data_IF_811096000865
#
_entry.id   IF_811096000865
#
_cell.length_a   1.000
_cell.length_b   1.000
_cell.length_c   1.000
_cell.angle_alpha   90.00
_cell.angle_beta   90.00
_cell.angle_gamma   90.00
#
_symmetry.space_group_name_H-M   'P 1'
#
loop_
_entity.id
_entity.type
_entity.pdbx_description
1 polymer ?
#
# COMPACT_ATOMS: atom_id res chain seq x y z
N UNK A 1 8.18 15.64 9.20
CA UNK A 1 6.53 15.11 8.71
C UNK A 1 5.92 16.00 9.81
N UNK A 2 5.67 17.45 8.92
CA UNK A 2 4.83 18.58 9.35
C UNK A 2 3.88 18.90 8.24
N UNK A 3 3.18 19.61 8.95
CA UNK A 3 1.80 20.00 7.65
C UNK A 3 0.31 19.45 7.85
N UNK A 4 -0.67 19.82 6.80
CA UNK A 4 -1.81 18.93 6.73
C UNK A 4 -2.27 18.10 7.03
N UNK A 5 -1.24 17.11 6.31
CA UNK A 5 -1.56 15.49 6.00
C UNK A 5 -1.04 14.83 7.29
N UNK A 6 -0.25 15.46 8.70
CA UNK A 6 0.17 15.03 9.90
C UNK A 6 -0.95 15.17 10.76
N UNK A 7 -2.39 15.41 10.32
CA UNK A 7 -3.33 15.94 11.11
C UNK A 7 -4.40 14.78 10.95
N UNK A 8 -5.10 14.31 11.52
CA UNK A 8 -6.04 13.51 11.31
C UNK A 8 -7.56 13.82 11.04
N UNK A 9 -7.74 14.82 11.28
CA UNK A 9 -8.82 15.57 11.07
C UNK A 9 -8.96 16.63 9.65
N UNK A 10 -7.70 16.31 9.10
CA UNK A 10 -7.06 16.94 7.43
C UNK A 10 -7.12 15.41 6.44
N UNK A 11 -6.17 14.60 7.13
CA UNK A 11 -5.96 13.63 6.69
C UNK A 11 -6.97 12.49 6.41
N UNK A 12 -7.34 12.18 7.26
CA UNK A 12 -7.81 11.02 8.12
C UNK A 12 -7.26 9.96 8.85
N UNK A 13 -5.71 9.97 8.81
CA UNK A 13 -5.20 8.78 9.22
C UNK A 13 -3.52 9.10 8.64
N UNK A 14 -2.79 8.25 9.23
CA UNK A 14 -1.06 8.70 8.63
C UNK A 14 -0.78 7.68 7.71
N UNK A 15 0.42 6.57 8.12
CA UNK A 15 1.07 5.96 6.98
C UNK A 15 -0.05 4.77 6.63
N UNK A 16 -0.53 4.24 7.69
CA UNK A 16 -1.96 3.36 6.40
C UNK A 16 -2.51 3.88 5.65
N UNK A 17 -2.98 4.94 5.51
CA UNK A 17 -3.94 5.95 4.72
C UNK A 17 -2.95 6.14 3.36
N UNK A 18 -2.15 6.69 3.79
CA UNK A 18 -0.89 7.10 2.82
C UNK A 18 -0.06 5.83 1.95
N UNK A 19 0.54 5.20 2.26
CA UNK A 19 1.37 4.11 1.57
C UNK A 19 0.54 2.60 1.77
N UNK A 20 -0.10 2.25 2.76
CA UNK A 20 -0.39 1.60 3.26
C UNK A 20 -1.63 0.81 2.32
N UNK A 21 -2.52 2.02 1.75
CA UNK A 21 -3.60 1.63 1.19
C UNK A 21 -3.04 0.99 -0.08
N UNK A 22 -1.94 1.15 -0.68
CA UNK A 22 -1.80 1.34 -1.94
C UNK A 22 -1.07 -0.56 -2.00
N UNK A 23 -0.41 -0.36 -0.93
CA UNK A 23 0.41 -1.77 -1.28
C UNK A 23 -0.87 -2.84 -0.69
N UNK A 24 -1.61 -2.50 -0.09
CA UNK A 24 -3.05 -3.42 0.50
C UNK A 24 -3.76 -3.51 -0.44
N UNK A 25 -4.21 -2.65 -1.62
CA UNK A 25 -5.23 -3.02 -2.49
C UNK A 25 -4.40 -3.32 -3.83
N UNK A 26 -2.91 -3.07 -3.93
CA UNK A 26 -2.52 -4.33 -4.70
C UNK A 26 -2.32 -6.10 -4.39
N UNK A 27 -2.14 -6.17 -3.29
CA UNK A 27 -2.23 -7.12 -2.48
C UNK A 27 -3.50 -7.83 -2.64
N UNK A 28 -4.41 -7.14 -2.55
CA UNK A 28 -5.96 -7.63 -2.39
C UNK A 28 -6.17 -8.01 -4.37
N UNK A 29 -6.02 -7.26 -5.13
CA UNK A 29 -5.98 -7.13 -6.63
C UNK A 29 -5.39 -8.32 -6.40
N UNK A 30 -3.93 -9.19 -6.76
CA UNK A 30 -3.39 -10.15 -6.57
C UNK A 30 -4.07 -10.98 -6.04
N UNK A 31 -4.93 -11.27 -5.17
CA UNK A 31 -5.54 -12.37 -4.72
C UNK A 31 -7.18 -12.37 -4.83
N UNK A 32 -7.44 -11.60 -5.95
CA UNK A 32 -8.58 -11.75 -6.63
C UNK A 32 -9.90 -10.72 -5.67
N UNK A 33 -9.46 -10.24 -4.64
CA UNK A 33 -10.05 -9.24 -3.69
C UNK A 33 -11.38 -10.43 -3.41
N UNK A 34 -10.51 -11.23 -2.23
CA UNK A 34 -11.63 -12.15 -1.19
C UNK A 34 -11.95 -11.30 0.07
N UNK A 35 -13.41 -11.70 0.45
CA UNK A 35 -13.51 -11.50 1.97
C UNK A 35 -12.98 -11.63 2.96
N UNK A 36 -12.73 -9.79 3.50
CA UNK A 36 -11.87 -10.10 4.95
C UNK A 36 -13.09 -10.88 5.75
N UNK A 37 -12.56 -12.20 6.64
CA UNK A 37 -13.41 -12.54 7.84
C UNK A 37 -13.38 -12.16 9.59
N UNK A 38 -11.66 -11.75 9.51
CA UNK A 38 -10.99 -11.29 10.68
C UNK A 38 -9.89 -10.77 10.43
N UNK A 39 -9.36 -9.63 11.50
CA UNK A 39 -8.28 -9.01 11.27
C UNK A 39 -8.05 -8.34 12.81
N UNK A 40 -6.19 -8.33 12.85
CA UNK A 40 -6.04 -8.16 14.08
C UNK A 40 -4.99 -6.99 13.79
N UNK A 41 -5.15 -5.73 13.89
CA UNK A 41 -4.03 -4.54 13.93
C UNK A 41 -3.85 -3.96 15.07
N UNK A 42 -2.08 -2.91 14.70
CA UNK A 42 -2.18 -1.93 15.92
C UNK A 42 -1.18 -0.62 14.69
N UNK A 43 -0.87 0.06 15.96
CA UNK A 43 -0.59 1.60 14.94
C UNK A 43 0.52 2.21 16.22
N UNK A 44 1.24 2.93 15.63
CA UNK A 44 2.11 3.11 16.36
C UNK A 44 2.87 4.83 16.71
N UNK A 45 3.15 5.65 16.94
CA UNK A 45 3.47 7.33 16.48
C UNK A 45 4.65 7.45 17.61
N UNK A 46 5.64 7.09 17.66
CA UNK A 46 6.66 6.72 18.33
C UNK A 46 7.96 8.23 17.92
N UNK A 47 7.94 8.48 16.33
CA UNK A 47 8.72 9.48 15.75
C UNK A 47 8.00 10.67 16.08
N UNK A 48 6.30 11.12 15.75
CA UNK A 48 6.03 12.17 15.85
C UNK A 48 6.41 13.14 16.42
N UNK A 49 7.54 12.95 17.55
CA UNK A 49 8.26 14.57 18.27
C UNK A 49 9.15 14.74 17.60
N UNK A 50 9.99 13.56 16.83
CA UNK A 50 11.37 13.86 16.20
C UNK A 50 11.23 13.96 14.83
N UNK A 51 9.90 13.79 14.21
CA UNK A 51 9.56 14.17 12.80
C UNK A 51 9.56 15.53 11.91
N UNK A 52 11.73 15.45 11.62
CA UNK A 52 11.82 16.54 10.96
C UNK A 52 11.23 16.68 9.13
N UNK A 53 11.36 17.26 8.31
CA UNK A 53 10.68 16.93 7.17
C UNK A 53 10.92 16.19 6.64
N UNK A 54 10.23 15.08 5.80
CA UNK A 54 10.08 14.26 5.41
C UNK A 54 10.06 14.27 3.90
N UNK A 55 9.79 15.53 3.01
CA UNK A 55 9.48 16.01 2.00
C UNK A 55 8.62 15.49 1.24
N UNK A 56 7.53 15.14 2.08
CA UNK A 56 6.30 14.86 1.48
C UNK A 56 5.14 15.63 2.87
N UNK A 57 3.95 15.78 2.17
CA UNK A 57 3.38 16.88 0.23
C UNK A 57 4.54 17.66 0.08
N UNK A 58 4.47 17.76 -1.57
CA UNK A 58 5.49 18.48 -1.86
C UNK A 58 5.62 19.86 -1.51
N UNK A 59 6.54 21.01 -1.23
CA UNK A 59 7.01 21.98 -0.62
C UNK A 59 6.03 23.14 -1.20
N UNK A 60 5.44 22.92 -2.43
CA UNK A 60 4.54 24.19 -3.20
C UNK A 60 3.02 23.63 -2.91
N UNK A 61 3.11 22.73 -2.54
CA UNK A 61 1.53 22.50 -1.28
C UNK A 61 0.80 22.40 -0.56
N UNK A 62 1.85 23.07 0.05
CA UNK A 62 2.33 23.47 1.65
C UNK A 62 2.20 24.79 2.01
N UNK A 63 1.60 25.68 1.00
CA UNK A 63 1.23 26.72 0.98
C UNK A 63 -0.25 27.17 2.42
N UNK A 64 0.15 27.57 3.05
CA UNK A 64 -1.03 27.72 4.56
C UNK A 64 -0.83 26.60 5.46
N UNK A 65 0.06 25.64 5.51
CA UNK A 65 0.44 25.03 6.41
C UNK A 65 0.63 25.06 7.90
N UNK A 66 -0.21 24.54 8.97
CA UNK A 66 0.59 25.07 10.05
C UNK A 66 1.48 24.07 10.93
N UNK A 67 2.53 24.21 10.49
CA UNK A 67 3.74 23.49 11.08
C UNK A 67 3.91 23.72 12.51
N UNK A 68 3.00 24.37 13.18
CA UNK A 68 3.39 24.48 14.87
C UNK A 68 2.29 23.50 15.81
N UNK A 69 1.33 22.88 15.05
CA UNK A 69 0.47 21.86 15.22
C UNK A 69 1.21 20.34 15.48
N UNK A 70 0.65 19.90 16.45
CA UNK A 70 1.56 18.48 16.65
C UNK A 70 0.68 17.50 15.69
N UNK A 71 1.85 17.14 15.42
CA UNK A 71 1.65 15.27 14.59
C UNK A 71 0.56 14.72 15.40
N UNK A 72 -0.65 14.48 14.93
CA UNK A 72 -1.51 13.24 15.86
C UNK A 72 -1.85 12.19 15.15
N UNK A 73 -1.12 11.96 13.78
CA UNK A 73 -1.12 10.61 13.21
C UNK A 73 -0.33 9.55 13.16
N UNK A 74 -0.40 8.08 13.03
CA UNK A 74 0.30 7.31 13.10
C UNK A 74 1.57 6.97 12.48
N UNK A 75 2.59 6.67 12.74
CA UNK A 75 4.08 6.85 12.01
C UNK A 75 4.16 5.30 11.43
N UNK A 76 3.71 4.13 11.85
CA UNK A 76 3.59 2.41 11.71
C UNK A 76 1.94 2.05 11.91
N UNK A 77 1.53 1.39 11.25
CA UNK A 77 0.60 0.26 10.80
C UNK A 77 0.87 -1.21 10.84
N UNK A 78 0.52 -1.70 11.45
CA UNK A 78 0.71 -3.53 11.41
C UNK A 78 -0.49 -4.30 11.38
N UNK A 79 -0.77 -4.97 10.25
CA UNK A 79 -2.33 -5.51 10.14
C UNK A 79 -2.14 -7.56 9.78
N UNK A 80 -3.06 -8.12 10.64
CA UNK A 80 -2.81 -9.58 9.90
C UNK A 80 -4.31 -9.47 9.85
N UNK A 81 -4.95 -10.35 8.24
CA UNK A 81 -6.04 -10.36 7.92
C UNK A 81 -6.15 -11.40 7.18
N UNK A 82 -7.34 -12.26 8.05
CA UNK A 82 -7.67 -13.77 7.20
C UNK A 82 -9.07 -13.27 6.24
N UNK A 83 -9.24 -13.93 5.39
CA UNK A 83 -10.15 -14.05 4.07
C UNK A 83 -11.05 -15.06 4.19
N UNK A 84 -12.30 -15.42 3.73
CA UNK A 84 -13.33 -16.48 3.73
C UNK A 84 -12.94 -17.65 2.69
N UNK A 85 -11.60 -17.35 2.20
CA UNK A 85 -10.89 -18.71 1.44
C UNK A 85 -9.73 -19.00 2.09
N UNK A 86 -9.44 -18.89 3.42
CA UNK A 86 -8.66 -18.99 4.54
C UNK A 86 -7.37 -18.50 3.65
N UNK A 87 -7.27 -17.49 2.95
CA UNK A 87 -5.61 -16.94 2.90
C UNK A 87 -5.67 -16.16 4.12
N UNK A 88 -4.57 -15.89 4.16
CA UNK A 88 -4.18 -14.26 5.06
C UNK A 88 -3.13 -13.31 4.57
N UNK A 89 -2.95 -11.76 5.09
CA UNK A 89 -2.42 -10.99 4.41
C UNK A 89 -1.85 -10.10 5.27
N UNK A 90 0.09 -10.01 5.75
CA UNK A 90 0.53 -9.32 6.34
C UNK A 90 0.42 -8.21 5.86
N UNK A 91 -0.14 -7.15 6.46
CA UNK A 91 0.59 -5.65 6.20
C UNK A 91 1.13 -4.84 6.86
N UNK A 92 2.50 -4.43 6.68
CA UNK A 92 3.05 -3.43 7.28
C UNK A 92 3.10 -2.08 6.79
N UNK A 93 3.03 -0.90 7.00
CA UNK A 93 2.96 0.45 6.73
C UNK A 93 3.65 1.39 7.44
N UNK A 94 4.82 2.18 6.99
CA UNK A 94 5.46 2.94 8.19
C UNK A 94 6.36 4.06 7.26
N UNK A 95 6.25 5.36 8.20
CA UNK A 95 7.03 6.44 7.84
C UNK A 95 8.31 6.76 8.32
N UNK A 96 8.77 5.72 9.46
CA UNK A 96 9.85 6.18 10.25
C UNK A 96 10.16 5.04 11.36
N UNK A 97 11.27 4.99 11.08
CA UNK A 97 11.71 3.36 11.64
C UNK A 97 13.48 3.56 11.65
N UNK A 98 14.27 2.66 11.91
CA UNK A 98 15.13 2.16 12.04
C UNK A 98 15.50 1.23 11.54
N UNK A 99 15.27 1.21 10.44
CA UNK A 99 14.84 -0.10 9.04
C UNK A 99 15.22 -0.12 7.89
N UNK A 100 15.64 -1.20 7.13
CA UNK A 100 15.67 -1.07 5.74
C UNK A 100 14.21 -0.03 5.33
N UNK A 101 14.62 0.43 4.11
CA UNK A 101 13.31 1.20 3.36
C UNK A 101 12.88 0.59 2.26
N UNK A 102 11.69 0.16 1.72
CA UNK A 102 11.89 -0.29 0.84
C UNK A 102 10.11 -0.53 0.49
N UNK A 103 9.89 -0.70 -0.96
CA UNK A 103 8.16 -1.53 -1.32
C UNK A 103 8.37 -3.10 -1.22
N UNK A 104 7.88 -3.78 -0.60
CA UNK A 104 7.83 -5.18 -0.84
C UNK A 104 6.12 -5.75 -0.85
N UNK A 105 6.41 -6.48 -1.61
CA UNK A 105 5.49 -7.70 -1.23
C UNK A 105 5.47 -9.22 -1.82
N UNK A 106 5.09 -9.94 -1.34
CA UNK A 106 5.71 -11.25 -1.14
C UNK A 106 3.72 -12.42 -1.54
N UNK A 107 3.82 -12.81 -2.61
CA UNK A 107 2.94 -13.81 -2.57
C UNK A 107 3.04 -15.53 -2.26
N UNK A 108 2.84 -16.16 -1.53
CA UNK A 108 2.79 -17.37 -1.80
C UNK A 108 1.59 -18.60 -2.03
N UNK A 109 1.74 -18.86 -3.12
CA UNK A 109 0.53 -19.85 -4.27
C UNK A 109 1.11 -21.13 -3.89
N UNK A 110 0.26 -22.26 -4.00
CA UNK A 110 0.76 -23.53 -3.67
C UNK A 110 1.47 -24.24 -5.23
N UNK A 111 1.99 -23.12 -6.23
CA UNK A 111 2.17 -23.60 -7.08
C UNK A 111 4.23 -23.06 -7.72
N UNK A 112 3.92 -21.65 -6.91
CA UNK A 112 4.82 -20.82 -7.00
C UNK A 112 4.33 -19.50 -5.74
N UNK A 113 5.99 -18.94 -5.52
CA UNK A 113 6.10 -17.80 -5.18
C UNK A 113 6.27 -16.48 -5.32
N UNK A 114 6.02 -15.45 -5.68
CA UNK A 114 6.41 -13.98 -6.06
C UNK A 114 7.30 -13.01 -4.88
N UNK A 115 7.87 -12.34 -4.93
CA UNK A 115 8.14 -11.68 -4.67
C UNK A 115 8.60 -10.53 -5.42
N UNK A 116 8.16 -9.15 -4.88
CA UNK A 116 8.46 -7.84 -5.80
C UNK A 116 9.09 -7.11 -4.77
N UNK A 117 10.35 -6.82 -4.79
CA UNK A 117 11.34 -5.48 -4.31
C UNK A 117 11.70 -4.33 -4.83
N UNK A 118 11.17 -3.03 -4.21
CA UNK A 118 11.67 -2.11 -5.18
C UNK A 118 11.99 -0.83 -3.58
N UNK A 119 13.26 -0.36 -3.94
CA UNK A 119 14.09 0.76 -2.95
C UNK A 119 12.92 1.60 -3.15
N UNK A 120 12.88 2.94 -2.24
CA UNK A 120 12.27 3.98 -2.18
C UNK A 120 12.62 4.86 -3.40
N UNK A 121 12.19 5.43 -4.70
CA UNK A 121 12.18 6.07 -5.58
C UNK A 121 11.41 5.42 -7.14
N UNK A 122 10.85 6.12 -8.24
CA UNK A 122 10.39 5.31 -9.36
C UNK A 122 11.27 4.60 -10.12
N UNK A 123 11.14 3.83 -10.77
CA UNK A 123 11.71 3.11 -12.43
C UNK A 123 12.45 4.27 -12.85
N UNK A 124 11.60 4.88 -12.96
CA UNK A 124 12.02 6.42 -13.83
C UNK A 124 13.09 7.43 -13.00
N UNK A 125 13.23 7.16 -11.90
CA UNK A 125 14.34 7.50 -11.30
C UNK A 125 15.93 6.91 -10.80
N UNK A 126 15.67 5.59 -12.11
CA UNK A 126 16.66 4.46 -12.02
C UNK A 126 16.40 3.70 -10.80
N UNK A 127 15.64 3.65 -10.34
CA UNK A 127 15.37 2.42 -9.19
C UNK A 127 15.18 1.30 -9.86
N UNK A 128 15.90 0.54 -9.77
CA UNK A 128 15.38 -1.05 -10.63
C UNK A 128 13.93 -1.91 -9.79
N UNK A 129 13.09 -1.89 -10.34
CA UNK A 129 12.55 -3.17 -9.94
C UNK A 129 12.79 -4.47 -10.11
N UNK A 130 13.07 -5.78 -8.44
CA UNK A 130 13.77 -6.93 -8.88
C UNK A 130 12.29 -7.37 -8.28
N UNK A 131 12.31 -8.41 -9.15
CA UNK A 131 10.91 -9.60 -9.34
C UNK A 131 11.90 -10.88 -9.55
N UNK A 132 11.39 -11.36 -8.49
CA UNK A 132 11.78 -12.35 -8.20
C UNK A 132 10.37 -14.13 -8.44
N UNK A 133 10.90 -15.03 -9.11
CA UNK A 133 9.78 -15.52 -9.00
C UNK A 133 10.71 -17.15 -8.39
N UNK A 134 9.67 -18.07 -7.85
CA UNK A 134 10.58 -18.82 -7.45
C UNK A 134 9.18 -20.49 -7.46
N UNK A 135 9.27 -21.90 -7.77
CA UNK A 135 8.48 -22.28 -8.62
C UNK A 135 9.66 -23.50 -8.63
N UNK A 136 8.56 -24.90 -8.92
CA UNK A 136 9.09 -26.00 -8.70
C UNK A 136 8.97 -26.60 -10.31
N UNK A 137 10.22 -26.92 -10.53
CA UNK A 137 10.30 -27.27 -11.74
C UNK A 137 11.33 -29.05 -12.17
N UNK A 138 10.60 -29.77 -12.93
CA UNK A 138 11.01 -31.19 -13.03
C UNK A 138 11.52 -31.27 -11.12
N UNK A 139 10.67 -31.09 -9.87
CA UNK A 139 11.15 -31.83 -8.61
C UNK A 139 11.99 -31.04 -8.20
N UNK A 140 12.56 -29.79 -8.65
CA UNK A 140 13.80 -28.95 -8.01
C UNK A 140 13.30 -27.30 -7.81
N UNK A 141 13.45 -26.70 -6.88
CA UNK A 141 13.13 -25.55 -6.85
C UNK A 141 13.98 -24.36 -7.57
N UNK A 142 13.12 -23.83 -8.33
CA UNK A 142 14.09 -22.93 -9.52
C UNK A 142 14.00 -21.42 -9.47
N UNK A 143 14.89 -20.36 -9.10
CA UNK A 143 14.43 -19.06 -8.47
C UNK A 143 14.61 -18.50 -10.13
N UNK A 144 13.71 -17.90 -10.71
CA UNK A 144 13.69 -16.26 -11.75
C UNK A 144 13.58 -15.19 -11.60
N UNK A 145 14.49 -14.18 -12.55
CA UNK A 145 14.57 -13.02 -11.82
C UNK A 145 14.01 -12.54 -13.39
N UNK A 146 12.93 -12.25 -13.98
CA UNK A 146 12.52 -11.62 -14.96
C UNK A 146 12.74 -10.09 -15.02
N UNK A 147 13.01 -9.57 -16.04
CA UNK A 147 13.11 -8.43 -16.50
C UNK A 147 11.87 -7.49 -16.78
N UNK A 148 11.79 -6.51 -15.96
CA UNK A 148 10.60 -5.92 -16.40
C UNK A 148 11.10 -4.71 -17.55
N UNK A 149 10.48 -5.02 -18.21
CA UNK A 149 10.45 -3.86 -19.87
C UNK A 149 10.61 -2.87 -18.96
N UNK A 150 11.41 -1.70 -20.05
CA UNK A 150 10.92 -0.52 -19.57
C UNK A 150 9.77 0.03 -20.12
N UNK A 151 9.14 -0.44 -21.22
CA UNK A 151 7.95 -0.09 -21.66
C UNK A 151 6.87 -0.24 -20.24
N UNK A 152 7.14 -0.42 -19.02
CA UNK A 152 6.20 -0.62 -17.98
C UNK A 152 6.56 0.68 -17.24
N UNK A 153 7.56 2.17 -17.46
CA UNK A 153 7.58 3.21 -17.32
C UNK A 153 6.42 3.87 -16.56
N UNK A 154 6.29 4.06 -15.74
CA UNK A 154 4.99 4.86 -14.89
C UNK A 154 4.84 5.93 -15.69
N UNK A 155 5.32 6.67 -15.45
CA UNK A 155 5.15 8.49 -16.15
C UNK A 155 5.05 8.35 -17.63
N UNK A 156 5.75 7.57 -18.16
CA UNK A 156 5.32 7.39 -20.20
C UNK A 156 4.71 6.58 -19.94
N UNK A 157 4.12 5.46 -19.84
CA UNK A 157 2.74 4.50 -19.92
C UNK A 157 1.90 4.38 -19.08
N UNK A 158 2.00 4.51 -17.62
CA UNK A 158 1.52 3.55 -16.83
C UNK A 158 0.21 4.94 -16.79
N UNK A 159 0.72 5.64 -16.34
CA UNK A 159 -0.11 7.26 -15.79
C UNK A 159 -0.92 7.66 -16.89
N UNK A 160 -0.46 7.92 -18.29
CA UNK A 160 -0.97 8.42 -18.95
C UNK A 160 -2.26 7.14 -19.71
N UNK A 161 -1.98 5.99 -19.05
CA UNK A 161 -2.92 4.70 -19.67
C UNK A 161 -4.43 4.94 -18.70
N UNK A 162 -4.33 5.25 -17.41
CA UNK A 162 -4.81 5.38 -16.42
C UNK A 162 -5.72 6.24 -16.78
N UNK A 163 -5.22 7.73 -17.17
CA UNK A 163 -5.95 9.04 -17.72
C UNK A 163 -6.91 8.40 -18.67
N UNK A 164 -6.01 7.91 -19.36
CA UNK A 164 -6.82 7.71 -21.12
C UNK A 164 -8.43 6.84 -20.37
N UNK A 165 -8.20 5.57 -19.68
CA UNK A 165 -9.16 4.50 -19.21
C UNK A 165 -10.03 5.39 -18.70
N UNK A 166 -10.09 6.01 -17.39
CA UNK A 166 -11.12 7.07 -16.92
C UNK A 166 -12.07 7.83 -18.08
N UNK A 167 -11.19 8.38 -18.71
CA UNK A 167 -12.05 9.39 -19.95
C UNK A 167 -12.64 8.32 -20.74
N UNK A 168 -12.06 7.21 -21.28
CA UNK A 168 -13.15 6.11 -21.88
C UNK A 168 -13.98 5.56 -20.90
N UNK A 169 -13.84 5.12 -19.61
CA UNK A 169 -15.37 5.04 -18.83
C UNK A 169 -16.34 5.95 -18.38
N UNK A 170 -15.78 7.62 -18.28
CA UNK A 170 -16.37 8.61 -19.01
C UNK A 170 -17.43 8.38 -20.26
N UNK A 171 -16.76 8.24 -21.31
CA UNK A 171 -17.42 8.00 -22.49
C UNK A 171 -18.30 6.78 -22.38
N UNK A 172 -18.41 6.38 -21.63
CA UNK A 172 -18.76 4.49 -22.34
C UNK A 172 -18.54 3.89 -22.72
N UNK A 173 -17.19 4.14 -23.43
CA UNK A 173 -16.49 3.36 -24.77
C UNK A 173 -15.50 1.89 -23.77
N UNK A 174 -15.49 2.04 -22.47
CA UNK A 174 -14.70 0.90 -21.19
C UNK A 174 -15.86 1.19 -19.96
N UNK A 175 -15.29 0.01 -19.17
CA UNK A 175 -15.41 -0.27 -18.07
C UNK A 175 -14.78 -0.01 -16.87
N UNK A 176 -14.63 0.45 -15.92
CA UNK A 176 -13.74 0.50 -15.07
C UNK A 176 -13.44 -0.46 -14.46
N UNK A 177 -12.05 -0.92 -14.23
CA UNK A 177 -11.30 -1.75 -14.08
C UNK A 177 -11.76 -2.19 -12.39
N UNK A 178 -11.80 -1.07 -11.64
CA UNK A 178 -11.88 -0.60 -10.33
C UNK A 178 -13.36 -1.21 -10.15
N UNK A 179 -14.03 -2.06 -9.63
CA UNK A 179 -15.42 -1.94 -8.87
C UNK A 179 -15.58 -1.27 -7.68
N UNK A 180 -17.22 -0.42 -7.63
CA UNK A 180 -17.26 0.03 -6.08
C UNK A 180 -17.13 -0.92 -5.19
N UNK A 181 -17.54 -2.12 -5.38
CA UNK A 181 -17.62 -3.20 -3.86
C UNK A 181 -15.77 -3.01 -3.43
N UNK A 182 -15.03 -2.97 -4.64
CA UNK A 182 -13.46 -3.50 -4.21
C UNK A 182 -12.93 -1.90 -3.48
N UNK A 183 -13.14 -1.19 -4.27
CA UNK A 183 -13.34 0.33 -3.11
C UNK A 183 -13.72 0.31 -1.72
N UNK A 184 -14.67 -0.14 -1.56
CA UNK A 184 -15.72 -0.24 -0.28
C UNK A 184 -14.87 -1.45 0.27
N UNK A 185 -13.86 -2.49 -0.29
CA UNK A 185 -13.64 -3.54 0.35
C UNK A 185 -12.28 -2.76 1.33
N UNK A 186 -11.45 -1.94 0.43
CA UNK A 186 -10.38 -1.82 0.68
C UNK A 186 -10.61 -0.15 2.06
N UNK A 187 -11.57 0.24 1.93
CA UNK A 187 -12.25 1.88 2.91
C UNK A 187 -12.83 0.55 4.27
N UNK A 188 -12.79 -0.43 4.17
CA UNK A 188 -13.84 -0.82 5.20
C UNK A 188 -12.60 -1.85 5.95
N UNK A 189 -11.35 -2.49 5.29
CA UNK A 189 -10.50 -3.06 5.70
C UNK A 189 -9.55 -1.44 6.63
N UNK A 190 -9.17 -0.60 5.91
CA UNK A 190 -8.74 0.28 6.62
C UNK A 190 -9.33 0.37 8.14
N UNK A 191 -10.74 1.04 8.13
CA UNK A 191 -11.46 1.84 8.97
C UNK A 191 -11.17 0.57 10.12
N UNK A 192 -11.30 -0.98 9.73
CA UNK A 192 -11.45 -2.17 11.11
C UNK A 192 -9.80 -2.03 11.36
N UNK A 193 -9.10 -1.67 10.91
CA UNK A 193 -7.70 -1.82 11.20
C UNK A 193 -7.62 -0.60 12.16
N UNK A 194 -8.06 0.51 12.11
CA UNK A 194 -7.94 1.79 12.96
C UNK A 194 -8.75 1.09 14.49
N UNK A 195 -10.16 0.83 13.97
CA UNK A 195 -10.94 -0.27 14.99
C UNK A 195 -10.12 -1.30 16.16
N UNK A 196 -9.47 -1.85 15.18
CA UNK A 196 -8.53 -3.28 16.13
C UNK A 196 -7.56 -2.60 16.77
N UNK A 197 -6.89 -1.46 16.20
CA UNK A 197 -5.64 -0.95 16.92
C UNK A 197 -6.33 -0.03 17.93
N UNK A 198 -7.20 0.34 17.93
CA UNK A 198 -8.18 1.26 19.03
C UNK A 198 -8.35 0.23 20.80
N UNK A 199 -9.20 -0.63 20.27
CA UNK A 199 -10.04 -1.38 20.70
C UNK A 199 -8.83 -2.54 21.70
N UNK A 200 -7.33 -2.74 20.49
CA UNK A 200 -7.03 -3.89 21.04
C UNK A 200 -7.21 -5.38 20.98
N UNK A 201 -8.01 -5.51 20.02
CA UNK A 201 -8.59 -6.85 19.68
C UNK A 201 -8.91 -6.91 18.38
N UNK A 202 -9.25 -8.46 18.14
CA UNK A 202 -9.61 -9.01 16.77
C UNK A 202 -10.85 -8.08 16.31
N UNK A 203 -11.19 -7.92 15.14
CA UNK A 203 -12.31 -7.62 14.75
C UNK A 203 -12.68 -9.06 13.90
N UNK A 204 -13.71 -9.11 14.31
CA UNK A 204 -14.36 -10.48 13.62
C UNK A 204 -15.93 -9.66 12.26
N UNK A 205 -15.71 -10.54 11.32
CA UNK A 205 -16.95 -9.56 10.21
C UNK A 205 -18.34 -10.81 9.45
#
# INVERSE_FOLDING_TARGET
>A
MRGWFTHKNESGGGALIDIGVHMMDLGLCFMGFPKPVSLTASTYDYFTNHADDGGWPPSATRIGDNFNKKVDTEDLATAFITFDNGSTLLLEAGWAGYSEVGIKISLFGTKAGVELLKTVGGVDEGHPIHFKIVEEVDGHLVESNPVVPETFSYWKNTFPGFIQHFVACIRGEEKPIMELNYLLTVQRIIDLIYLSAQTRKEVKL
#
